data_IF_556108682422
#
_entry.id   IF_556108682422
#
_cell.length_a   1.000
_cell.length_b   1.000
_cell.length_c   1.000
_cell.angle_alpha   90.00
_cell.angle_beta   90.00
_cell.angle_gamma   90.00
#
_symmetry.space_group_name_H-M   'P 1'
#
loop_
_entity.id
_entity.type
_entity.pdbx_description
1 polymer ?
#
# COMPACT_ATOMS: atom_id res chain seq x y z
N UNK A 1 -34.01 -11.06 7.50
CA UNK A 1 -33.83 -9.49 8.26
C UNK A 1 -33.61 -9.15 9.18
N UNK A 2 -32.98 -10.11 10.52
CA UNK A 2 -32.39 -9.15 10.94
C UNK A 2 -30.89 -9.47 11.35
N UNK A 3 -30.20 -10.43 10.65
CA UNK A 3 -28.96 -10.91 11.21
C UNK A 3 -28.23 -9.92 9.63
N UNK A 4 -28.88 -9.02 8.68
CA UNK A 4 -28.62 -7.88 7.85
C UNK A 4 -28.25 -6.84 8.51
N UNK A 5 -29.00 -6.58 9.55
CA UNK A 5 -28.96 -5.25 10.04
C UNK A 5 -27.57 -5.25 10.78
N UNK A 6 -27.01 -5.84 11.61
CA UNK A 6 -26.45 -6.36 12.55
C UNK A 6 -24.80 -6.50 11.83
N UNK A 7 -25.24 -6.63 10.34
CA UNK A 7 -23.62 -6.89 9.11
C UNK A 7 -24.00 -5.50 8.93
N UNK A 8 -24.57 -4.45 8.67
CA UNK A 8 -24.40 -3.23 8.28
C UNK A 8 -24.26 -2.28 9.26
N UNK A 9 -24.30 -2.29 10.58
CA UNK A 9 -24.11 -1.89 11.81
C UNK A 9 -22.56 -2.41 11.75
N UNK A 10 -22.18 -3.49 11.66
CA UNK A 10 -20.41 -4.01 11.84
C UNK A 10 -19.32 -3.39 10.51
N UNK A 11 -20.22 -3.15 9.54
CA UNK A 11 -19.72 -2.34 8.74
C UNK A 11 -19.39 -0.68 8.57
N UNK A 12 -20.47 -0.51 9.34
CA UNK A 12 -20.32 1.25 9.49
C UNK A 12 -19.72 1.08 10.48
N UNK A 13 -19.24 0.22 11.67
CA UNK A 13 -18.45 0.46 12.91
C UNK A 13 -16.89 0.33 12.28
N UNK A 14 -16.74 -0.34 11.59
CA UNK A 14 -14.87 -0.40 11.21
C UNK A 14 -14.81 0.65 10.48
N UNK A 15 -15.47 1.54 9.50
CA UNK A 15 -15.25 2.61 8.68
C UNK A 15 -15.24 3.69 10.23
N UNK A 16 -15.99 3.75 11.10
CA UNK A 16 -15.12 4.91 12.10
C UNK A 16 -14.31 4.64 12.91
N UNK A 17 -13.18 3.40 13.09
CA UNK A 17 -12.76 2.98 13.84
C UNK A 17 -11.35 3.47 13.07
N UNK A 18 -11.25 3.71 11.84
CA UNK A 18 -10.38 4.23 10.59
C UNK A 18 -9.41 5.84 10.67
N UNK A 19 -10.47 6.17 11.22
CA UNK A 19 -9.99 8.32 11.55
C UNK A 19 -9.17 7.97 12.93
N UNK A 20 -8.00 8.79 12.47
CA UNK A 20 -6.96 8.80 13.98
C UNK A 20 -8.08 10.58 14.03
N UNK A 21 -8.00 10.68 15.23
CA UNK A 21 -8.33 11.64 15.99
C UNK A 21 -7.73 12.35 16.94
N UNK A 22 -7.10 13.77 16.98
CA UNK A 22 -6.40 14.26 18.23
C UNK A 22 -7.04 14.28 19.19
N UNK A 23 -6.54 13.62 20.60
CA UNK A 23 -7.74 13.29 21.92
C UNK A 23 -7.72 14.54 22.64
N UNK A 24 -6.81 15.69 22.03
CA UNK A 24 -6.96 17.01 22.66
C UNK A 24 -8.31 18.13 22.45
N UNK A 25 -8.41 17.91 20.84
CA UNK A 25 -9.16 18.85 20.05
C UNK A 25 -10.54 18.04 19.61
N UNK A 26 -10.18 17.15 19.20
CA UNK A 26 -11.36 15.78 18.61
C UNK A 26 -11.38 16.14 16.79
N UNK A 27 -10.62 16.97 16.54
CA UNK A 27 -10.16 16.95 14.97
C UNK A 27 -9.74 16.07 14.51
N UNK A 28 -10.14 15.46 13.07
CA UNK A 28 -9.74 14.39 12.35
C UNK A 28 -8.07 14.66 11.94
N UNK A 29 -7.04 13.91 12.18
CA UNK A 29 -5.60 14.31 12.15
C UNK A 29 -5.73 13.91 10.12
N UNK A 30 -5.56 14.90 10.00
CA UNK A 30 -5.04 14.59 7.93
C UNK A 30 -3.70 13.84 8.09
N UNK A 31 -3.53 12.87 7.33
CA UNK A 31 -2.61 12.22 6.74
C UNK A 31 -1.64 12.84 5.92
N UNK A 32 -0.92 13.31 6.34
CA UNK A 32 0.64 14.16 5.83
C UNK A 32 1.45 12.61 5.09
N UNK A 33 1.33 14.02 3.69
CA UNK A 33 2.28 12.48 2.96
C UNK A 33 3.34 13.78 2.91
N UNK A 34 4.28 13.05 2.54
CA UNK A 34 5.84 13.30 2.29
C UNK A 34 6.81 13.09 0.73
N UNK A 35 6.94 14.09 0.18
CA UNK A 35 7.66 13.64 -1.07
C UNK A 35 9.03 12.63 -0.40
N UNK A 36 9.01 11.24 -1.54
CA UNK A 36 10.08 10.87 -0.92
C UNK A 36 11.57 10.94 -1.68
N UNK A 37 11.65 11.36 -2.28
CA UNK A 37 12.78 12.79 -2.81
C UNK A 37 13.68 13.48 -1.62
N UNK A 38 12.46 14.67 -1.54
CA UNK A 38 12.58 15.79 -0.93
C UNK A 38 12.52 15.82 0.47
N UNK A 39 11.94 15.19 1.24
CA UNK A 39 11.51 15.08 2.59
C UNK A 39 9.95 15.99 2.70
N UNK A 40 10.00 17.17 1.73
CA UNK A 40 8.83 18.06 1.57
C UNK A 40 7.70 17.61 2.04
N UNK A 41 6.88 18.65 2.75
CA UNK A 41 5.42 18.26 3.08
C UNK A 41 4.65 18.19 1.71
N UNK A 42 3.71 16.84 1.30
CA UNK A 42 3.32 17.43 0.03
C UNK A 42 1.60 17.77 1.06
N UNK A 43 1.13 19.40 0.65
CA UNK A 43 0.01 19.94 1.14
C UNK A 43 -0.79 19.53 0.75
N UNK A 44 -1.89 18.35 0.80
CA UNK A 44 -2.95 18.59 0.37
C UNK A 44 -3.92 19.64 0.41
N UNK A 45 -4.04 19.94 -0.86
CA UNK A 45 -4.60 21.32 -1.37
C UNK A 45 -5.76 20.34 -1.33
N UNK A 46 -7.02 21.45 -0.84
CA UNK A 46 -8.47 21.10 -1.01
C UNK A 46 -9.03 22.09 -1.68
N UNK A 47 -9.71 21.75 -2.66
CA UNK A 47 -10.23 21.87 -3.96
C UNK A 47 -11.93 22.78 -3.27
N UNK A 48 -12.24 23.99 -3.92
CA UNK A 48 -13.65 24.27 -3.49
C UNK A 48 -14.36 23.17 -4.57
N UNK A 49 -15.52 22.47 -4.50
CA UNK A 49 -16.28 21.32 -4.82
C UNK A 49 -17.36 22.16 -6.00
N UNK A 50 -17.51 23.16 -5.92
CA UNK A 50 -18.33 24.14 -6.44
C UNK A 50 -17.76 25.22 -7.82
N UNK A 51 -16.45 25.71 -7.47
CA UNK A 51 -15.91 26.49 -8.55
C UNK A 51 -14.95 25.94 -8.92
N UNK A 52 -14.18 24.60 -8.27
CA UNK A 52 -12.80 24.14 -8.52
C UNK A 52 -11.67 25.00 -8.30
N UNK A 53 -11.48 26.01 -7.58
CA UNK A 53 -10.33 27.13 -7.27
C UNK A 53 -9.53 26.60 -6.05
N UNK A 54 -8.73 26.70 -6.07
CA UNK A 54 -7.32 26.53 -4.99
C UNK A 54 -7.98 27.58 -3.53
N UNK A 55 -8.15 27.04 -2.28
CA UNK A 55 -7.89 27.66 -1.16
C UNK A 55 -6.69 27.90 -0.69
N UNK A 56 -5.97 28.82 -1.31
CA UNK A 56 -4.41 28.64 -0.79
C UNK A 56 -4.30 30.02 0.21
N UNK A 57 -4.53 29.39 1.42
CA UNK A 57 -4.34 30.53 2.83
C UNK A 57 -2.76 30.97 3.05
N UNK A 58 -2.26 32.30 2.65
CA UNK A 58 -0.96 32.82 2.79
C UNK A 58 0.35 32.89 1.94
N UNK A 59 0.53 33.61 1.06
CA UNK A 59 1.34 34.12 0.19
C UNK A 59 2.65 33.99 1.39
N UNK A 60 3.88 33.32 0.87
CA UNK A 60 4.93 34.26 0.72
C UNK A 60 5.95 34.03 -0.45
N UNK A 61 5.55 34.80 -1.19
CA UNK A 61 6.53 35.39 -2.55
C UNK A 61 8.17 35.17 -1.84
N UNK A 62 9.20 34.36 -2.74
CA UNK A 62 10.59 34.25 -3.46
C UNK A 62 11.06 33.77 -4.61
N UNK A 63 11.53 34.81 -5.57
CA UNK A 63 11.53 34.72 -6.93
C UNK A 63 12.15 33.62 -7.65
N UNK A 64 11.70 33.33 -8.84
CA UNK A 64 12.42 32.62 -9.33
C UNK A 64 13.60 32.91 -10.38
N UNK A 65 14.14 31.64 -10.19
CA UNK A 65 15.78 32.17 -10.56
C UNK A 65 15.45 30.83 -10.80
N UNK A 66 15.47 30.54 -12.34
CA UNK A 66 16.02 29.64 -13.47
C UNK A 66 17.39 29.98 -13.46
N UNK A 67 17.91 29.31 -13.03
CA UNK A 67 19.34 29.24 -13.89
C UNK A 67 19.93 28.06 -14.39
N UNK A 68 20.53 27.90 -15.63
CA UNK A 68 20.91 26.58 -15.80
C UNK A 68 22.70 26.62 -16.03
N UNK A 69 23.16 25.27 -15.59
CA UNK A 69 24.30 24.96 -15.03
C UNK A 69 23.79 23.18 -14.31
N UNK A 70 24.52 22.28 -14.84
CA UNK A 70 25.24 22.31 -15.88
C UNK A 70 25.64 20.58 -15.08
N UNK A 71 26.09 19.69 -15.89
CA UNK A 71 26.64 18.56 -16.40
C UNK A 71 27.48 18.10 -15.05
N UNK A 72 26.94 17.06 -14.22
CA UNK A 72 28.15 15.66 -13.49
C UNK A 72 26.79 15.33 -13.52
N UNK A 73 25.90 14.65 -14.55
CA UNK A 73 25.24 13.36 -14.69
C UNK A 73 26.45 11.92 -13.96
N UNK A 74 26.29 11.83 -12.35
CA UNK A 74 26.77 10.95 -11.89
C UNK A 74 26.96 9.50 -12.85
N UNK A 75 27.81 8.33 -13.18
CA UNK A 75 28.74 7.31 -14.10
C UNK A 75 27.30 6.51 -12.97
N UNK A 76 26.59 6.91 -12.50
CA UNK A 76 25.92 5.49 -12.03
C UNK A 76 24.38 5.56 -12.45
N UNK A 77 23.72 4.33 -12.26
CA UNK A 77 22.31 4.12 -12.77
C UNK A 77 21.14 5.32 -12.10
N UNK A 78 20.29 5.58 -12.93
CA UNK A 78 18.96 6.29 -11.64
C UNK A 78 18.38 5.45 -10.79
N UNK A 79 18.07 6.31 -9.65
CA UNK A 79 17.12 5.73 -8.63
C UNK A 79 16.27 4.97 -9.01
N UNK A 80 15.18 6.41 -10.20
CA UNK A 80 13.86 5.40 -10.75
C UNK A 80 14.21 4.15 -11.17
N UNK A 81 15.06 4.00 -11.80
CA UNK A 81 15.47 2.47 -12.92
C UNK A 81 15.75 1.24 -12.25
N UNK A 82 16.24 1.52 -10.44
CA UNK A 82 17.12 0.66 -9.80
C UNK A 82 15.66 0.15 -9.21
N UNK A 83 14.66 1.19 -8.20
CA UNK A 83 13.60 0.37 -7.85
C UNK A 83 12.41 -0.17 -8.64
N UNK A 84 12.54 0.34 -10.13
CA UNK A 84 11.44 -0.32 -11.13
C UNK A 84 12.22 -1.79 -11.66
N UNK A 85 13.51 -1.62 -12.01
CA UNK A 85 13.94 -3.40 -11.99
C UNK A 85 13.77 -4.33 -10.86
N UNK A 86 14.09 -3.51 -9.67
CA UNK A 86 13.31 -4.33 -8.23
C UNK A 86 12.02 -4.98 -8.21
N UNK A 87 11.17 -4.29 -8.47
CA UNK A 87 9.79 -3.99 -8.50
C UNK A 87 9.31 -5.27 -9.71
N UNK A 88 9.94 -4.96 -11.06
CA UNK A 88 9.81 -6.20 -12.32
C UNK A 88 10.43 -7.44 -11.61
N UNK A 89 11.56 -7.37 -11.02
CA UNK A 89 12.01 -8.99 -10.41
C UNK A 89 10.87 -9.25 -9.51
N UNK A 90 10.41 -8.98 -8.54
CA UNK A 90 9.73 -9.20 -6.94
C UNK A 90 8.40 -9.26 -7.73
N UNK A 91 8.07 -9.08 -9.03
CA UNK A 91 6.66 -9.37 -9.58
C UNK A 91 7.00 -10.88 -9.96
N UNK A 92 7.91 -11.02 -11.16
CA UNK A 92 8.62 -12.30 -11.39
C UNK A 92 8.77 -13.45 -10.80
N UNK A 93 9.42 -13.17 -9.38
CA UNK A 93 9.66 -14.21 -8.64
C UNK A 93 8.52 -13.93 -8.09
N UNK A 94 7.41 -13.75 -7.94
CA UNK A 94 6.09 -13.59 -6.65
C UNK A 94 5.34 -15.05 -7.32
N UNK A 95 5.36 -15.96 -6.12
CA UNK A 95 4.21 -17.04 -6.18
C UNK A 95 3.01 -16.63 -5.97
N UNK A 96 2.85 -15.90 -6.71
CA UNK A 96 0.76 -15.43 -6.45
C UNK A 96 -0.16 -16.59 -6.10
N UNK A 97 -0.12 -18.18 -6.82
CA UNK A 97 -1.04 -18.75 -7.07
C UNK A 97 -0.90 -19.79 -5.07
N UNK A 98 0.65 -19.71 -4.90
CA UNK A 98 0.63 -20.27 -3.76
C UNK A 98 -0.09 -19.51 -2.11
N UNK A 99 0.44 -18.09 -2.68
CA UNK A 99 0.00 -17.05 -1.66
C UNK A 99 -1.62 -16.60 -1.61
N UNK A 100 -2.03 -16.66 -2.70
CA UNK A 100 -3.65 -16.83 -2.68
C UNK A 100 -4.92 -17.95 -2.10
N UNK A 101 -3.67 -19.50 -2.63
CA UNK A 101 -4.31 -20.69 -2.18
C UNK A 101 -3.80 -20.63 -0.20
N UNK A 102 -2.98 -20.03 0.09
CA UNK A 102 -2.85 -19.82 1.93
C UNK A 102 -4.32 -19.08 2.34
N UNK A 103 -4.05 -17.73 1.52
CA UNK A 103 -5.60 -17.08 1.98
C UNK A 103 -7.13 -17.72 1.88
N UNK A 104 -7.19 -18.14 0.75
CA UNK A 104 -8.29 -19.38 0.74
C UNK A 104 -8.48 -20.53 1.72
N UNK A 105 -6.95 -21.34 1.97
CA UNK A 105 -7.31 -21.95 2.72
C UNK A 105 -7.42 -21.24 4.63
N UNK A 106 -7.30 -20.30 4.63
CA UNK A 106 -7.29 -19.81 5.74
C UNK A 106 -8.72 -19.57 5.78
N UNK A 107 -9.46 -18.83 5.06
CA UNK A 107 -11.01 -18.54 5.18
C UNK A 107 -11.49 -20.15 5.18
N UNK A 108 -11.36 -21.10 4.87
CA UNK A 108 -11.82 -22.38 4.81
C UNK A 108 -11.50 -22.79 6.38
N UNK A 109 -10.81 -22.54 7.05
CA UNK A 109 -10.44 -22.72 8.38
C UNK A 109 -10.75 -21.99 9.21
N UNK A 110 -11.37 -20.73 9.11
CA UNK A 110 -12.32 -19.77 10.15
C UNK A 110 -10.91 -19.47 11.30
N UNK A 111 -11.25 -20.19 12.03
CA UNK A 111 -11.03 -19.68 13.83
C UNK A 111 -9.47 -19.83 14.10
N UNK A 112 -9.03 -21.10 13.15
CA UNK A 112 -7.62 -20.50 13.33
C UNK A 112 -6.26 -20.67 11.84
N UNK A 113 -7.17 -20.53 10.89
CA UNK A 113 -6.89 -20.72 9.40
C UNK A 113 -6.52 -19.12 9.20
N UNK A 114 -7.81 -18.27 9.92
CA UNK A 114 -7.61 -16.85 9.07
C UNK A 114 -5.88 -15.99 10.28
N UNK A 115 -6.09 -16.31 11.51
CA UNK A 115 -4.63 -16.05 12.14
C UNK A 115 -3.56 -16.39 11.26
N UNK A 116 -3.15 -17.65 11.26
CA UNK A 116 -2.29 -18.51 11.34
C UNK A 116 -1.56 -17.96 9.02
N UNK A 117 -2.87 -17.68 8.32
CA UNK A 117 -2.99 -16.67 7.12
C UNK A 117 -2.47 -15.44 6.78
N UNK A 118 -2.78 -14.80 8.14
CA UNK A 118 -2.14 -13.79 8.15
C UNK A 118 -0.92 -13.41 8.89
N UNK A 119 -0.47 -14.36 9.95
CA UNK A 119 0.85 -14.19 10.17
C UNK A 119 1.52 -14.72 9.18
N UNK A 120 1.37 -15.81 8.32
CA UNK A 120 2.01 -16.05 6.99
C UNK A 120 2.24 -14.44 6.34
N UNK A 121 0.87 -13.80 5.96
CA UNK A 121 0.86 -12.72 5.07
C UNK A 121 1.73 -11.40 5.80
N UNK A 122 1.88 -11.69 7.15
CA UNK A 122 2.82 -10.69 7.56
C UNK A 122 4.48 -10.95 7.89
N UNK A 123 5.02 -12.17 7.73
CA UNK A 123 6.09 -12.31 8.00
C UNK A 123 7.05 -11.96 6.79
N UNK A 124 7.98 -12.12 7.29
CA UNK A 124 9.14 -11.36 6.22
C UNK A 124 9.86 -12.72 5.34
N UNK A 125 8.83 -13.31 4.36
CA UNK A 125 9.89 -14.62 3.67
C UNK A 125 9.99 -14.15 2.05
N UNK A 126 10.71 -12.58 1.61
CA UNK A 126 10.45 -12.05 0.59
C UNK A 126 12.30 -12.74 0.17
N UNK A 127 12.93 -13.72 0.62
CA UNK A 127 14.36 -14.18 0.58
C UNK A 127 15.22 -12.66 0.05
N UNK A 128 16.47 -13.24 -1.09
CA UNK A 128 17.31 -11.94 -1.55
C UNK A 128 17.32 -12.25 -3.24
N UNK A 129 17.49 -11.04 -3.49
CA UNK A 129 17.36 -10.61 -4.88
C UNK A 129 18.26 -11.78 -5.37
N UNK A 130 18.39 -12.04 -7.01
CA UNK A 130 19.59 -12.42 -7.68
C UNK A 130 19.06 -12.22 -9.11
N UNK A 131 19.39 -11.14 -9.37
CA UNK A 131 19.21 -11.00 -10.47
C UNK A 131 20.53 -9.71 -11.10
N UNK A 132 21.50 -10.15 -12.26
CA UNK A 132 22.49 -9.90 -13.02
C UNK A 132 22.30 -8.10 -12.63
N UNK A 133 21.28 -7.27 -13.09
CA UNK A 133 21.65 -6.00 -12.62
C UNK A 133 21.83 -5.68 -11.38
N UNK A 134 21.10 -6.65 -10.40
CA UNK A 134 21.49 -6.08 -8.66
C UNK A 134 22.77 -6.56 -8.27
N UNK A 135 23.61 -7.64 -9.13
CA UNK A 135 24.90 -8.08 -9.16
C UNK A 135 25.80 -6.88 -9.16
N UNK A 136 25.78 -6.14 -10.62
CA UNK A 136 26.41 -5.42 -11.12
C UNK A 136 26.53 -4.02 -10.06
N UNK A 137 25.48 -3.86 -8.97
CA UNK A 137 25.15 -2.47 -8.81
C UNK A 137 26.41 -2.06 -7.84
N UNK A 138 26.75 -1.12 -7.02
CA UNK A 138 27.28 -0.75 -5.88
C UNK A 138 26.63 -1.04 -4.55
N UNK A 139 27.64 -0.82 -3.27
CA UNK A 139 27.48 -1.29 -1.91
C UNK A 139 25.79 -0.22 -1.81
N UNK A 140 25.78 0.84 -2.14
CA UNK A 140 24.70 1.85 -1.97
C UNK A 140 23.58 1.46 -2.55
N UNK A 141 23.41 1.57 -3.82
CA UNK A 141 22.52 1.01 -4.78
C UNK A 141 21.64 -0.50 -4.55
N UNK A 142 22.87 -1.33 -3.94
CA UNK A 142 22.79 -2.49 -3.72
C UNK A 142 20.97 -2.71 -2.68
N UNK A 143 21.87 -1.76 -1.64
CA UNK A 143 20.66 -1.69 -0.42
C UNK A 143 19.42 -0.93 -1.18
N UNK A 144 19.10 -0.04 -1.86
CA UNK A 144 18.29 0.60 -2.48
C UNK A 144 17.11 -0.44 -3.17
N UNK A 145 17.81 -1.55 -3.82
CA UNK A 145 17.72 -2.36 -4.97
C UNK A 145 16.58 -3.11 -4.08
N UNK A 146 17.52 -3.97 -2.71
CA UNK A 146 17.20 -5.12 -2.21
C UNK A 146 16.17 -4.65 -1.10
N UNK A 147 16.36 -3.47 -0.57
CA UNK A 147 14.75 -2.50 0.22
C UNK A 147 13.60 -2.54 -0.67
N UNK A 148 13.51 -2.44 -1.81
CA UNK A 148 12.61 -1.97 -2.89
C UNK A 148 12.50 -3.48 -3.41
N UNK A 149 13.28 -4.60 -3.51
CA UNK A 149 12.88 -5.70 -3.84
C UNK A 149 11.51 -6.32 -2.91
N UNK A 150 12.40 -6.34 -1.75
CA UNK A 150 11.56 -6.83 -0.38
C UNK A 150 10.46 -6.18 -0.18
N UNK A 151 10.71 -5.42 0.10
CA UNK A 151 9.00 -4.49 0.35
C UNK A 151 7.77 -4.87 -0.63
N UNK A 152 8.23 -4.39 -1.81
CA UNK A 152 7.14 -5.40 -2.87
C UNK A 152 6.67 -6.90 -3.44
N UNK A 153 7.66 -7.47 -2.68
CA UNK A 153 7.45 -9.29 -2.48
C UNK A 153 6.68 -9.31 -1.23
N UNK A 154 6.96 -8.53 -0.10
CA UNK A 154 6.15 -8.34 1.02
C UNK A 154 4.46 -7.57 0.82
N UNK A 155 4.40 -6.87 -0.14
CA UNK A 155 3.66 -6.06 -0.26
C UNK A 155 2.74 -7.30 -1.89
N UNK A 156 2.94 -7.59 -2.23
CA UNK A 156 2.15 -8.90 -3.17
C UNK A 156 2.20 -9.85 -2.71
N UNK A 157 2.79 -10.59 -1.55
CA UNK A 157 2.18 -11.43 -0.83
C UNK A 157 0.96 -11.20 -0.10
N UNK A 158 1.02 -9.99 0.60
CA UNK A 158 -0.09 -9.20 1.62
C UNK A 158 -1.49 -9.03 0.67
N UNK A 159 -1.18 -8.47 -0.21
CA UNK A 159 -2.34 -8.12 -1.20
C UNK A 159 -2.96 -9.63 -2.05
N UNK A 160 -2.46 -10.53 -2.13
CA UNK A 160 -2.59 -12.09 -2.75
C UNK A 160 -3.11 -12.63 -1.93
N UNK A 161 -2.75 -12.61 -0.25
CA UNK A 161 -3.22 -13.36 0.83
C UNK A 161 -4.69 -12.80 0.92
N UNK A 162 -4.60 -11.42 1.85
CA UNK A 162 -5.79 -10.75 2.29
C UNK A 162 -7.02 -10.44 0.97
N UNK A 163 -6.58 -10.24 -0.42
CA UNK A 163 -7.23 -10.32 -1.41
C UNK A 163 -8.04 -11.26 -1.36
N UNK A 164 -7.54 -12.89 -1.06
CA UNK A 164 -8.58 -13.73 -1.40
C UNK A 164 -9.60 -14.27 -0.33
N UNK A 165 -8.90 -13.53 0.82
CA UNK A 165 -9.45 -13.52 2.20
C UNK A 165 -10.71 -12.71 2.21
N UNK A 166 -10.76 -11.34 1.51
CA UNK A 166 -11.91 -10.26 1.51
C UNK A 166 -12.40 -10.83 0.36
N UNK A 167 -11.83 -11.28 -1.08
CA UNK A 167 -13.28 -12.27 -1.83
C UNK A 167 -14.06 -13.35 -0.97
N UNK A 168 -13.54 -13.78 -0.26
CA UNK A 168 -14.19 -15.13 0.25
C UNK A 168 -15.41 -14.44 1.54
N UNK A 169 -15.21 -13.85 1.94
CA UNK A 169 -15.92 -12.69 2.24
C UNK A 169 -17.00 -12.05 2.09
N UNK A 170 -16.75 -11.26 0.86
CA UNK A 170 -17.90 -10.97 0.24
C UNK A 170 -18.40 -12.00 -0.83
N UNK A 171 -17.86 -12.82 -1.11
CA UNK A 171 -18.54 -14.12 -1.65
C UNK A 171 -19.48 -14.63 -0.76
N UNK A 172 -18.65 -15.23 0.51
CA UNK A 172 -19.76 -15.37 1.46
C UNK A 172 -21.16 -14.92 1.77
N UNK A 173 -21.09 -13.21 1.78
CA UNK A 173 -22.29 -12.47 2.33
C UNK A 173 -22.87 -12.53 0.75
N UNK A 174 -22.76 -12.03 -0.28
CA UNK A 174 -23.38 -12.88 -1.51
C UNK A 174 -24.06 -14.51 -1.77
N UNK A 175 -23.30 -15.26 -1.09
CA UNK A 175 -24.16 -16.39 -1.29
C UNK A 175 -25.18 -16.07 0.13
N UNK A 176 -25.27 -15.18 1.53
CA UNK A 176 -26.21 -15.50 2.17
C UNK A 176 -27.57 -15.21 1.66
N UNK A 177 -27.42 -13.48 1.17
CA UNK A 177 -28.27 -12.88 0.76
C UNK A 177 -28.96 -13.39 -0.96
N UNK A 178 -28.64 -14.47 -1.77
CA UNK A 178 -28.96 -15.25 -2.80
C UNK A 178 -29.72 -16.48 -2.63
N UNK A 179 -29.04 -17.24 -1.03
CA UNK A 179 -30.00 -18.25 -0.52
C UNK A 179 -31.13 -18.04 0.48
N UNK A 180 -31.21 -16.82 1.14
CA UNK A 180 -31.71 -16.28 2.13
C UNK A 180 -33.35 -15.54 1.11
N UNK A 181 -33.03 -15.08 0.11
CA UNK A 181 -34.17 -14.57 -0.80
C UNK A 181 -35.37 -15.72 -1.26
N UNK A 182 -35.68 -16.94 -0.78
CA UNK A 182 -36.31 -17.58 -0.75
C UNK A 182 -37.81 -17.58 0.42
#
# INVERSE_FOLDING_TARGET
MKLSKYLLILLICSIGLSQKYDPKTGELIQEQKYDPVTGELIKTSKYDPVTGDLIDENTKKVPSKISPIMNNVSKGPSYLSIITAAKAQAKKKNQAPINAGIGALGCLFNWIGVPLASLYALSDTSGEPNSSYYNELNSENKNIYRSAYKTEMNRLKRTNVFGTMGFGIVFFIFMIFMLGGM
#
